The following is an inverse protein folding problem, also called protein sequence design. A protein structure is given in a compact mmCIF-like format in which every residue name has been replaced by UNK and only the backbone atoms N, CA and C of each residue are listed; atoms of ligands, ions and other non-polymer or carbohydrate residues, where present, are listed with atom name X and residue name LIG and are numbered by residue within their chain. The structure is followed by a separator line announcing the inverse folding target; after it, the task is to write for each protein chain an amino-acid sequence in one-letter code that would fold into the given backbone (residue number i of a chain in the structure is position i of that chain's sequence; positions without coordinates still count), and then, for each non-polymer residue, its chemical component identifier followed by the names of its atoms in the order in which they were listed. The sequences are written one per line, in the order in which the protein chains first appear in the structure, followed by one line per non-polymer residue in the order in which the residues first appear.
data_IF_121269199776
#
_entry.id   IF_121269199776
#
_cell.length_a   1.000
_cell.length_b   1.000
_cell.length_c   1.000
_cell.angle_alpha   90.00
_cell.angle_beta   90.00
_cell.angle_gamma   90.00
#
_symmetry.space_group_name_H-M   'P 1'
#
loop_
_entity.id
_entity.type
_entity.pdbx_description
1 polymer ?
#
# COMPACT_ATOMS: atom_id res chain seq x y z
N UNK A 1 -11.00 17.04 -7.93
CA UNK A 1 -9.76 16.87 -7.80
C UNK A 1 -8.62 15.34 -7.24
N UNK A 2 -7.67 14.77 -8.02
CA UNK A 2 -7.31 13.47 -8.02
C UNK A 2 -6.77 13.78 -6.87
N UNK A 3 -6.88 12.15 -5.87
CA UNK A 3 -5.82 12.23 -4.75
C UNK A 3 -4.13 11.92 -5.49
N UNK A 4 -3.87 11.60 -6.68
CA UNK A 4 -2.79 12.38 -7.39
C UNK A 4 -1.89 13.30 -7.46
N UNK A 5 -2.83 14.12 -7.83
CA UNK A 5 -2.55 15.73 -8.34
C UNK A 5 -2.11 16.26 -6.39
N UNK A 6 -2.91 16.08 -5.76
CA UNK A 6 -2.72 16.69 -4.64
C UNK A 6 -1.40 16.05 -4.00
N UNK A 7 -1.11 14.90 -4.06
CA UNK A 7 -0.03 14.34 -3.69
C UNK A 7 1.16 14.68 -4.66
N UNK A 8 1.49 14.97 -5.56
CA UNK A 8 2.12 15.14 -6.49
C UNK A 8 2.52 16.96 -6.66
N UNK A 9 1.74 17.74 -6.07
CA UNK A 9 1.68 19.32 -5.51
C UNK A 9 2.47 19.65 -4.04
N UNK A 10 1.66 18.58 -3.19
CA UNK A 10 2.47 18.28 -2.05
C UNK A 10 3.88 17.84 -2.02
N UNK A 11 4.23 17.24 -2.53
CA UNK A 11 5.65 17.07 -2.98
C UNK A 11 6.37 17.87 -3.79
N UNK A 12 6.19 18.66 -4.35
CA UNK A 12 6.59 19.66 -5.39
C UNK A 12 6.76 20.67 -4.70
N UNK A 13 5.82 21.40 -3.66
CA UNK A 13 6.50 22.16 -2.46
C UNK A 13 6.72 21.96 -1.35
N UNK A 14 7.00 21.46 -0.89
CA UNK A 14 7.62 20.61 0.18
C UNK A 14 8.58 19.04 0.45
N UNK A 15 9.18 18.74 -0.70
CA UNK A 15 10.13 17.87 -0.64
C UNK A 15 10.98 17.43 -0.01
N UNK A 16 11.70 18.41 0.60
CA UNK A 16 12.14 17.74 2.10
C UNK A 16 11.23 17.88 3.59
N UNK A 17 10.72 18.34 3.22
CA UNK A 17 9.84 18.38 4.77
C UNK A 17 9.42 16.73 5.13
N UNK A 18 9.32 17.00 6.41
CA UNK A 18 8.99 15.35 7.06
C UNK A 18 7.44 15.09 6.88
N UNK A 19 6.93 13.92 5.88
CA UNK A 19 5.45 13.90 5.90
C UNK A 19 5.21 13.01 6.98
N UNK A 20 6.28 11.92 7.38
CA UNK A 20 5.45 11.03 8.18
C UNK A 20 6.51 10.23 9.17
N UNK A 21 6.16 10.18 10.94
CA UNK A 21 6.43 9.96 11.66
C UNK A 21 6.09 8.85 12.27
N UNK A 22 7.47 7.97 13.08
CA UNK A 22 6.59 6.59 13.25
C UNK A 22 7.82 6.42 14.74
N UNK A 23 7.07 5.53 15.39
CA UNK A 23 8.07 4.56 16.21
C UNK A 23 8.65 3.35 15.92
N UNK A 24 9.91 3.03 15.76
CA UNK A 24 9.80 2.02 15.41
C UNK A 24 11.59 1.18 16.57
N UNK A 25 11.05 0.31 17.41
CA UNK A 25 12.13 -0.04 18.58
C UNK A 25 12.15 0.84 19.66
N UNK A 26 11.77 2.17 19.73
CA UNK A 26 11.74 3.58 20.66
C UNK A 26 12.32 4.29 20.12
N UNK A 27 12.98 4.05 18.62
CA UNK A 27 13.81 5.38 17.62
C UNK A 27 12.39 5.97 17.16
N UNK A 28 12.37 7.48 16.91
CA UNK A 28 11.74 7.86 15.75
C UNK A 28 12.14 7.56 14.20
N UNK A 29 11.16 7.27 13.50
CA UNK A 29 12.14 7.00 11.98
C UNK A 29 10.77 8.29 11.50
N UNK A 30 11.48 9.17 10.52
CA UNK A 30 10.66 9.57 9.63
C UNK A 30 10.81 9.55 7.78
N UNK A 31 9.90 10.10 7.54
CA UNK A 31 10.75 9.93 6.27
C UNK A 31 9.73 11.49 4.69
N UNK A 32 10.62 11.50 4.36
CA UNK A 32 9.87 12.95 3.64
C UNK A 32 8.77 13.23 2.52
N UNK A 33 8.06 13.81 2.17
CA UNK A 33 7.30 14.00 0.94
C UNK A 33 8.05 13.15 -0.21
N UNK A 34 9.20 13.90 -0.01
CA UNK A 34 10.25 13.51 -1.51
C UNK A 34 10.38 11.78 -1.54
N UNK A 35 10.69 11.13 -0.34
CA UNK A 35 11.24 9.70 0.22
C UNK A 35 9.76 9.07 0.24
N UNK A 36 8.57 9.09 0.47
CA UNK A 36 7.09 9.12 0.38
C UNK A 36 6.94 9.19 -1.31
N UNK A 37 7.38 9.78 -1.56
CA UNK A 37 6.75 9.79 -3.16
C UNK A 37 7.97 8.99 -4.16
N UNK A 38 8.89 8.74 -3.57
CA UNK A 38 9.50 7.70 -4.49
C UNK A 38 8.97 6.10 -4.54
N UNK A 39 8.50 5.81 -2.89
CA UNK A 39 8.46 4.79 -2.88
C UNK A 39 6.73 4.51 -3.51
N UNK A 40 5.92 5.16 -3.59
CA UNK A 40 4.48 5.41 -4.16
C UNK A 40 4.94 4.81 -5.53
N UNK A 41 5.68 5.63 -6.57
CA UNK A 41 6.17 5.80 -7.65
C UNK A 41 6.43 4.21 -7.90
N UNK A 42 7.49 3.37 -6.90
CA UNK A 42 8.26 2.90 -7.20
C UNK A 42 6.86 1.39 -7.49
N UNK A 43 6.07 1.38 -6.08
CA UNK A 43 5.13 0.71 -6.49
C UNK A 43 4.12 0.80 -7.41
N UNK A 44 3.77 1.82 -8.07
CA UNK A 44 2.80 2.05 -9.39
C UNK A 44 3.88 1.88 -10.38
N UNK A 45 4.96 1.68 -10.89
CA UNK A 45 5.76 0.96 -11.57
C UNK A 45 5.71 -0.05 -11.96
N UNK A 46 6.20 -0.96 -10.45
CA UNK A 46 5.79 -2.40 -10.14
C UNK A 46 4.34 -2.90 -10.76
N UNK A 47 3.58 -2.42 -10.17
CA UNK A 47 1.94 -2.78 -10.84
C UNK A 47 2.08 -2.72 -12.57
N UNK A 48 2.61 -1.65 -13.16
CA UNK A 48 2.11 -1.92 -14.33
C UNK A 48 3.47 -2.68 -15.09
N UNK A 49 4.43 -3.07 -14.42
CA UNK A 49 5.52 -3.68 -15.12
C UNK A 49 4.74 -5.05 -14.99
N UNK A 50 4.06 -5.71 -13.88
CA UNK A 50 3.26 -7.26 -13.83
C UNK A 50 1.84 -7.00 -14.48
N UNK A 51 1.71 -6.13 -15.43
CA UNK A 51 0.49 -5.85 -16.55
C UNK A 51 -0.71 -5.60 -15.78
N UNK A 52 -0.60 -5.05 -14.65
CA UNK A 52 -1.64 -5.26 -13.59
C UNK A 52 -2.90 -3.80 -13.61
N UNK A 53 -2.70 -3.19 -14.92
CA UNK A 53 -3.34 -2.40 -15.62
C UNK A 53 -4.70 -2.43 -15.22
N UNK A 54 -5.99 -1.73 -14.57
CA UNK A 54 -7.40 -1.86 -14.68
C UNK A 54 -7.88 -3.02 -13.45
N UNK A 55 -6.40 -3.65 -12.86
CA UNK A 55 -7.26 -4.72 -12.39
C UNK A 55 -7.51 -4.20 -10.21
N UNK A 56 -7.47 -4.96 -10.22
CA UNK A 56 -7.91 -5.06 -8.32
C UNK A 56 -6.55 -5.80 -7.58
N UNK A 57 -6.22 -4.85 -6.81
CA UNK A 57 -4.69 -5.42 -5.82
C UNK A 57 -5.52 -5.27 -4.54
N UNK A 58 -5.07 -6.19 -3.67
CA UNK A 58 -5.66 -6.21 -2.51
C UNK A 58 -4.68 -6.16 -1.12
N UNK A 59 -4.55 -5.39 -0.24
CA UNK A 59 -3.86 -4.83 0.70
C UNK A 59 -4.37 -5.53 1.66
N UNK A 60 -3.26 -6.09 2.60
CA UNK A 60 -3.60 -6.56 4.56
C UNK A 60 -2.50 -5.98 5.37
N UNK A 61 -2.66 -4.83 5.86
CA UNK A 61 -1.70 -5.10 6.86
C UNK A 61 -2.12 -4.19 7.76
N UNK A 62 -1.27 -3.66 9.05
CA UNK A 62 -1.30 -3.32 10.00
C UNK A 62 -0.89 -1.71 9.48
N UNK A 63 -1.52 -0.74 10.49
CA UNK A 63 -1.09 0.67 10.03
C UNK A 63 0.19 0.93 9.77
N UNK A 64 0.99 1.37 8.79
CA UNK A 64 1.95 1.75 8.91
C UNK A 64 2.96 2.60 7.91
N UNK A 65 3.60 2.63 7.26
CA UNK A 65 4.39 3.95 6.24
C UNK A 65 4.32 2.72 5.35
N UNK A 66 4.57 1.87 5.16
CA UNK A 66 4.72 1.02 4.12
C UNK A 66 3.15 0.75 3.94
N UNK A 67 2.38 0.00 4.48
CA UNK A 67 0.68 0.09 4.23
C UNK A 67 0.28 1.57 3.50
N UNK A 68 0.30 2.33 3.72
CA UNK A 68 0.36 3.58 3.65
C UNK A 68 0.76 3.70 2.47
N UNK A 69 2.06 3.84 2.25
CA UNK A 69 2.92 3.96 0.85
C UNK A 69 2.24 2.74 -0.16
N UNK A 70 2.54 1.92 0.00
CA UNK A 70 1.46 0.82 -0.84
C UNK A 70 0.36 1.49 -1.70
N UNK A 71 -0.30 1.35 -0.35
CA UNK A 71 -1.77 2.01 -0.90
C UNK A 71 -2.04 3.63 -1.53
N UNK A 72 -1.10 4.30 -1.18
CA UNK A 72 -1.17 5.31 -2.59
C UNK A 72 -0.35 5.02 -3.68
N UNK A 73 0.10 3.74 -3.54
CA UNK A 73 1.31 3.09 -5.27
C UNK A 73 -0.38 3.17 -5.92
N UNK A 74 -1.15 2.48 -5.19
CA UNK A 74 -1.95 1.88 -5.97
C UNK A 74 -2.86 2.44 -5.97
N UNK A 75 -3.31 3.64 -5.70
CA UNK A 75 -4.84 4.60 -6.04
C UNK A 75 -4.55 5.79 -6.90
N UNK A 76 -2.99 5.37 -6.93
CA UNK A 76 -3.12 6.81 -7.73
C UNK A 76 -1.89 6.37 -9.12
N UNK A 77 -2.35 5.02 -9.33
CA UNK A 77 -1.75 4.90 -10.83
C UNK A 77 -3.01 3.94 -11.36
N UNK A 78 -3.12 3.41 -12.01
CA UNK A 78 -4.03 2.65 -12.82
C UNK A 78 -4.84 1.52 -12.33
N UNK A 79 -4.52 1.54 -10.75
CA UNK A 79 -4.80 0.24 -10.72
C UNK A 79 -6.10 0.64 -9.34
N UNK A 80 -7.06 -0.51 -8.78
CA UNK A 80 -7.58 -0.26 -7.75
C UNK A 80 -7.62 -0.86 -6.43
N UNK A 81 -7.45 -0.31 -5.25
CA UNK A 81 -7.03 -0.78 -4.36
C UNK A 81 -8.46 -1.49 -3.50
N UNK A 82 -8.07 -2.88 -2.74
CA UNK A 82 -9.13 -3.72 -2.08
C UNK A 82 -8.39 -3.36 -0.90
N UNK A 83 -8.56 -2.99 0.54
CA UNK A 83 -7.82 -2.88 1.55
C UNK A 83 -9.07 -3.85 1.89
N UNK A 84 -8.41 -5.11 3.34
CA UNK A 84 -8.74 -5.36 4.12
C UNK A 84 -8.55 -5.45 5.31
N UNK A 85 -9.29 -5.83 6.29
CA UNK A 85 -8.94 -5.75 7.75
C UNK A 85 -8.04 -6.80 7.72
N UNK A 86 -6.85 -6.93 8.27
CA UNK A 86 -5.76 -7.87 8.98
C UNK A 86 -6.52 -8.61 10.75
N UNK A 87 -7.34 -8.14 11.13
CA UNK A 87 -7.99 -8.45 12.14
C UNK A 87 -8.78 -9.59 11.74
N UNK A 88 -9.57 -10.10 10.77
CA UNK A 88 -10.75 -10.72 10.31
C UNK A 88 -10.20 -12.11 9.98
N UNK A 89 -10.76 -13.14 10.69
CA UNK A 89 -10.67 -14.35 10.66
C UNK A 89 -10.30 -14.74 8.88
N UNK A 90 -8.82 -15.51 8.92
CA UNK A 90 -7.98 -15.91 7.85
C UNK A 90 -9.09 -16.59 6.90
N UNK A 91 -10.55 -17.51 6.93
CA UNK A 91 -11.08 -17.77 6.17
C UNK A 91 -12.08 -16.58 5.37
N UNK A 92 -12.12 -15.74 6.19
CA UNK A 92 -13.06 -14.68 6.09
C UNK A 92 -11.64 -13.53 4.97
N UNK A 93 -10.93 -13.66 5.13
CA UNK A 93 -9.80 -13.01 4.24
C UNK A 93 -9.53 -13.46 2.95
N UNK A 94 -9.76 -15.03 2.95
CA UNK A 94 -9.33 -15.74 2.07
C UNK A 94 -10.81 -15.47 0.98
N UNK A 95 -11.84 -15.69 1.50
CA UNK A 95 -13.57 -15.47 0.62
C UNK A 95 -12.94 -13.93 0.39
N UNK A 96 -12.77 -12.94 0.88
CA UNK A 96 -12.90 -11.38 0.12
C UNK A 96 -11.70 -11.20 -1.03
N UNK A 97 -11.12 -11.42 -0.96
CA UNK A 97 -10.03 -11.76 -1.91
C UNK A 97 -10.21 -12.84 -3.22
N UNK A 98 -10.74 -13.93 -2.69
CA UNK A 98 -11.43 -14.76 -3.80
C UNK A 98 -13.05 -13.53 -4.53
N UNK A 99 -13.55 -13.25 -3.52
CA UNK A 99 -15.02 -12.36 -3.82
C UNK A 99 -14.29 -10.68 -4.99
N UNK A 100 -13.27 -10.65 -4.73
CA UNK A 100 -12.35 -8.93 -5.12
C UNK A 100 -11.86 -9.52 -6.62
N UNK A 101 -11.95 -10.07 -6.54
CA UNK A 101 -11.55 -10.65 -7.79
C UNK A 101 -9.99 -9.59 -7.96
N UNK A 102 -9.38 -10.02 -6.74
CA UNK A 102 -7.97 -9.05 -6.35
C UNK A 102 -6.92 -10.00 -7.48
N UNK A 103 -5.97 -9.37 -8.17
CA UNK A 103 -4.59 -10.25 -9.11
C UNK A 103 -3.43 -10.26 -8.20
N UNK A 104 -3.40 -9.57 -7.01
CA UNK A 104 -2.61 -9.48 -6.65
C UNK A 104 -2.10 -8.99 -5.06
N UNK A 105 -2.05 -9.30 -4.04
CA UNK A 105 -1.92 -8.65 -3.02
C UNK A 105 -0.59 -8.23 -2.00
N UNK A 106 -0.87 -6.76 -1.16
CA UNK A 106 0.37 -6.33 -0.67
C UNK A 106 0.29 -7.14 0.31
N UNK A 107 1.23 -7.70 1.47
CA UNK A 107 1.03 -8.18 2.92
C UNK A 107 1.71 -7.94 3.76
N UNK A 108 1.81 -7.53 5.03
CA UNK A 108 2.72 -7.12 5.77
C UNK A 108 3.04 -8.77 6.44
N UNK A 109 4.57 -9.00 5.78
CA UNK A 109 5.27 -10.36 6.28
C UNK A 109 5.03 -11.14 8.04
N UNK A 110 4.52 -10.32 8.70
CA UNK A 110 3.39 -11.11 10.10
C UNK A 110 2.75 -11.95 9.74
N UNK A 111 1.77 -11.18 8.30
CA UNK A 111 0.50 -12.34 7.78
C UNK A 111 0.47 -13.82 7.06
N UNK A 112 2.30 -13.79 6.84
CA UNK A 112 2.32 -14.40 5.58
C UNK A 112 2.06 -15.87 6.07
N UNK A 113 2.97 -16.50 6.98
CA UNK A 113 2.39 -17.47 7.77
C UNK A 113 1.04 -18.00 8.13
N UNK A 114 0.24 -16.97 8.47
CA UNK A 114 -0.93 -16.88 8.91
C UNK A 114 -1.86 -17.25 7.87
N UNK A 115 -1.62 -16.71 6.55
CA UNK A 115 -2.03 -16.96 5.27
C UNK A 115 -2.21 -18.22 4.57
N UNK A 116 -0.93 -18.46 4.32
CA UNK A 116 -0.13 -19.98 3.48
C UNK A 116 -0.47 -20.85 4.18
N UNK A 117 -1.25 -20.61 5.21
CA UNK A 117 -2.24 -22.29 5.56
C UNK A 117 -3.04 -22.46 4.73
N UNK A 118 -3.57 -21.55 3.84
CA UNK A 118 -4.82 -21.47 3.27
C UNK A 118 -5.21 -21.28 2.07
N UNK A 119 -3.68 -20.95 1.34
CA UNK A 119 -3.76 -20.62 0.19
C UNK A 119 -3.10 -22.11 -0.63
#
# INVERSE_FOLDING_TARGET
MLIRNILEESVRKFDEVKAVKWLKKKEIMERSYGELMENVVSTRKGLLAEGFEGKHIALIGTSSVEWMESYLGIITGCTTAVPLDAALPCEDLIDLLNRSDSVALFLSPKLRPYLDAFL
#
